data_IF_946138899598
#
_entry.id   IF_946138899598
#
_cell.length_a   1.000
_cell.length_b   1.000
_cell.length_c   1.000
_cell.angle_alpha   90.00
_cell.angle_beta   90.00
_cell.angle_gamma   90.00
#
_symmetry.space_group_name_H-M   'P 1'
#
loop_
_entity.id
_entity.type
_entity.pdbx_description
1 polymer ?
#
# COMPACT_ATOMS: atom_id res chain seq x y z
N UNK A 1 8.06 0.18 -54.85
CA UNK A 1 8.89 -0.86 -54.44
C UNK A 1 10.09 -0.37 -53.92
N UNK A 2 10.69 0.41 -53.13
CA UNK A 2 10.33 -0.16 -51.41
C UNK A 2 10.06 1.23 -50.56
N UNK A 3 9.35 0.67 -49.98
CA UNK A 3 8.79 0.79 -48.43
C UNK A 3 9.97 1.16 -47.45
N UNK A 4 10.65 1.92 -46.93
CA UNK A 4 11.54 1.74 -45.65
C UNK A 4 11.12 2.95 -44.71
N UNK A 5 10.41 2.61 -43.82
CA UNK A 5 10.46 2.92 -42.24
C UNK A 5 10.81 3.92 -41.86
N UNK A 6 9.34 4.59 -41.81
CA UNK A 6 9.67 5.71 -40.81
C UNK A 6 9.65 5.23 -39.12
N UNK A 7 10.74 5.46 -38.71
CA UNK A 7 11.34 4.66 -37.27
C UNK A 7 10.57 6.43 -36.67
N UNK A 8 8.96 5.78 -36.15
CA UNK A 8 8.58 6.15 -35.22
C UNK A 8 9.28 6.77 -33.82
N UNK A 9 9.89 7.95 -34.01
CA UNK A 9 10.35 8.44 -32.34
C UNK A 9 9.54 7.93 -31.72
N UNK A 10 9.88 6.91 -30.39
CA UNK A 10 9.34 6.65 -29.43
C UNK A 10 9.78 7.95 -28.66
N UNK A 11 8.59 8.40 -28.32
CA UNK A 11 8.46 9.62 -27.57
C UNK A 11 8.96 8.83 -25.80
N UNK A 12 10.27 9.29 -25.40
CA UNK A 12 10.54 9.19 -23.82
C UNK A 12 9.46 10.11 -23.23
N UNK A 13 8.86 9.27 -22.14
CA UNK A 13 7.56 10.31 -21.58
C UNK A 13 9.10 10.86 -20.18
N UNK A 14 8.71 12.04 -20.42
CA UNK A 14 9.51 12.69 -19.08
C UNK A 14 9.16 11.60 -18.40
N UNK A 15 10.20 11.81 -17.13
CA UNK A 15 10.20 11.26 -15.27
C UNK A 15 9.55 12.27 -14.68
N UNK A 16 8.37 12.70 -15.10
CA UNK A 16 7.33 13.36 -14.19
C UNK A 16 6.63 12.77 -12.82
N UNK A 17 7.40 11.91 -11.92
CA UNK A 17 7.32 11.78 -10.89
C UNK A 17 8.05 11.88 -9.49
N UNK A 18 8.90 13.18 -9.47
CA UNK A 18 9.75 13.37 -8.14
C UNK A 18 8.73 13.92 -7.28
N UNK A 19 7.65 14.73 -7.79
CA UNK A 19 6.27 15.61 -6.66
C UNK A 19 5.97 14.84 -5.90
N UNK A 20 4.98 14.06 -5.96
CA UNK A 20 3.86 12.76 -5.51
C UNK A 20 4.20 12.50 -4.55
N UNK A 21 5.49 11.70 -4.59
CA UNK A 21 5.96 11.26 -2.86
C UNK A 21 5.91 12.61 -1.63
N UNK A 22 6.82 13.54 -1.74
CA UNK A 22 6.91 14.74 -0.79
C UNK A 22 5.21 15.29 -0.17
N UNK A 23 4.47 15.43 -1.34
CA UNK A 23 2.73 15.89 -1.35
C UNK A 23 2.37 14.86 -0.55
N UNK A 24 2.44 13.50 -0.95
CA UNK A 24 1.37 12.50 0.09
C UNK A 24 2.05 11.93 1.33
N UNK A 25 3.46 12.34 1.59
CA UNK A 25 4.04 12.07 3.14
C UNK A 25 3.48 13.66 3.86
N UNK A 26 3.59 14.84 3.42
CA UNK A 26 2.95 16.16 3.94
C UNK A 26 1.25 15.27 4.03
N UNK A 27 0.48 14.91 3.30
CA UNK A 27 -0.60 14.42 3.50
C UNK A 27 -1.01 13.50 4.57
N UNK A 28 0.14 12.83 4.96
CA UNK A 28 -0.23 11.54 6.18
C UNK A 28 0.61 11.40 7.24
N UNK A 29 1.87 13.35 7.41
CA UNK A 29 1.93 13.13 9.03
C UNK A 29 1.55 14.44 9.23
N UNK A 30 -0.01 14.67 8.96
CA UNK A 30 -0.62 15.39 9.33
C UNK A 30 -1.66 14.76 10.60
N UNK A 31 -1.76 15.36 11.60
CA UNK A 31 -2.67 15.02 12.78
C UNK A 31 -1.96 14.08 13.62
N UNK A 32 -2.74 14.07 14.94
CA UNK A 32 -2.41 13.13 16.10
C UNK A 32 -2.69 11.51 15.48
N UNK A 33 -1.91 10.80 15.99
CA UNK A 33 -1.94 8.91 16.45
C UNK A 33 -3.64 8.74 17.10
N UNK A 34 -4.27 7.71 16.68
CA UNK A 34 -5.30 7.60 17.45
C UNK A 34 -5.32 6.96 18.72
N UNK A 35 -6.51 7.16 19.69
CA UNK A 35 -6.01 7.03 21.15
C UNK A 35 -7.05 5.18 20.94
N UNK A 36 -6.86 4.51 21.86
CA UNK A 36 -7.62 2.87 21.99
C UNK A 36 -8.80 3.15 21.93
N UNK A 37 -9.46 4.26 22.04
CA UNK A 37 -11.62 4.08 22.28
C UNK A 37 -11.38 4.74 20.64
N UNK A 38 -10.85 5.72 20.47
CA UNK A 38 -11.21 6.24 18.87
C UNK A 38 -10.98 4.93 17.66
N UNK A 39 -9.68 4.30 18.45
CA UNK A 39 -9.64 3.08 17.59
C UNK A 39 -10.67 2.00 17.51
N UNK A 40 -11.05 1.96 18.51
CA UNK A 40 -12.57 0.87 18.44
C UNK A 40 -13.39 1.35 17.87
N UNK A 41 -13.99 2.64 18.56
CA UNK A 41 -15.22 3.29 17.56
C UNK A 41 -14.86 3.52 15.98
N UNK A 42 -13.94 3.78 15.23
CA UNK A 42 -14.17 3.64 14.04
C UNK A 42 -13.93 2.23 13.31
N UNK A 43 -13.12 1.35 14.49
CA UNK A 43 -13.43 -0.10 14.03
C UNK A 43 -14.71 -0.45 13.45
N UNK A 44 -15.53 -0.74 15.01
CA UNK A 44 -17.12 -1.01 15.03
C UNK A 44 -17.81 -0.37 14.27
N UNK A 45 -17.50 1.44 13.58
CA UNK A 45 -18.02 1.98 12.89
C UNK A 45 -18.32 1.39 11.48
N UNK A 46 -16.76 1.06 11.46
CA UNK A 46 -16.57 0.55 9.66
C UNK A 46 -17.03 -0.77 9.82
N UNK A 47 -17.05 -2.16 10.67
CA UNK A 47 -17.96 -3.21 10.89
C UNK A 47 -19.55 -2.90 10.65
N UNK A 48 -20.00 -2.00 10.79
CA UNK A 48 -21.34 -2.00 10.42
C UNK A 48 -21.60 -1.20 9.40
N UNK A 49 -20.81 -0.85 8.73
CA UNK A 49 -20.47 -0.31 6.95
C UNK A 49 -20.82 1.04 6.84
N UNK A 50 -20.21 1.87 7.76
CA UNK A 50 -19.74 3.35 7.96
C UNK A 50 -18.72 3.28 7.29
N UNK A 51 -19.01 4.13 6.17
CA UNK A 51 -17.74 4.50 4.89
C UNK A 51 -16.91 5.24 5.60
N UNK A 52 -17.45 6.43 6.17
CA UNK A 52 -16.58 7.51 7.15
C UNK A 52 -15.58 6.62 8.29
N UNK A 53 -16.16 6.14 9.11
CA UNK A 53 -15.53 5.69 9.96
C UNK A 53 -14.08 4.65 9.20
N UNK A 54 -14.57 4.01 8.51
CA UNK A 54 -13.98 3.26 7.56
C UNK A 54 -12.47 3.54 7.58
N UNK A 55 -12.94 4.96 6.28
CA UNK A 55 -11.94 6.00 5.66
C UNK A 55 -10.93 6.23 6.54
N UNK A 56 -11.78 6.83 7.61
CA UNK A 56 -10.62 7.63 8.58
C UNK A 56 -9.48 6.74 9.70
N UNK A 57 -10.03 5.60 9.74
CA UNK A 57 -9.22 4.22 10.34
C UNK A 57 -8.21 4.00 9.23
N UNK A 58 -8.86 4.06 7.78
CA UNK A 58 -7.28 3.78 7.02
C UNK A 58 -6.26 4.84 6.91
N UNK A 59 -7.09 6.09 6.60
CA UNK A 59 -6.43 7.30 6.59
C UNK A 59 -5.20 7.11 7.80
N UNK A 60 -5.34 7.04 9.11
CA UNK A 60 -4.67 6.77 10.58
C UNK A 60 -3.26 6.10 10.56
N UNK A 61 -3.81 5.03 9.66
CA UNK A 61 -2.47 4.10 9.51
C UNK A 61 -1.88 4.02 8.54
N UNK A 62 -1.97 5.26 7.46
CA UNK A 62 -1.26 5.03 6.34
C UNK A 62 0.31 5.18 6.58
N UNK A 63 0.66 5.70 7.58
CA UNK A 63 2.23 5.97 7.97
C UNK A 63 2.35 4.34 8.72
N UNK A 64 2.07 3.98 9.11
CA UNK A 64 2.41 2.01 9.35
C UNK A 64 2.45 1.35 7.90
N UNK A 65 2.01 1.97 6.88
CA UNK A 65 2.06 0.88 5.67
C UNK A 65 3.34 1.57 5.51
N UNK A 66 3.70 3.10 5.02
CA UNK A 66 5.10 3.44 4.82
C UNK A 66 6.26 2.67 5.85
N UNK A 67 6.13 2.58 6.90
CA UNK A 67 7.21 2.26 7.54
C UNK A 67 7.19 0.79 7.24
N UNK A 68 6.40 -0.20 7.27
CA UNK A 68 6.47 -1.45 6.69
C UNK A 68 7.27 -1.47 5.29
N UNK A 69 6.60 -1.11 4.05
CA UNK A 69 6.83 -0.71 2.91
C UNK A 69 8.60 -0.33 2.55
N UNK A 70 8.84 0.62 3.66
CA UNK A 70 10.10 0.75 3.57
C UNK A 70 11.37 -0.28 3.45
N UNK A 71 10.93 -1.24 4.37
CA UNK A 71 11.94 -2.59 4.51
C UNK A 71 11.69 -3.24 3.26
N UNK A 72 11.12 -3.07 2.02
CA UNK A 72 10.87 -3.97 1.19
C UNK A 72 11.82 -2.83 -0.25
N UNK A 73 12.36 -1.94 -0.43
CA UNK A 73 12.69 -1.26 -1.27
C UNK A 73 14.02 -2.05 -1.55
N UNK A 74 14.21 -1.85 -2.98
CA UNK A 74 15.36 -2.19 -4.25
C UNK A 74 14.87 -3.77 -4.22
N UNK A 75 13.90 -4.02 -4.09
CA UNK A 75 13.61 -5.51 -4.58
C UNK A 75 12.63 -5.56 -5.26
N UNK A 76 12.79 -4.85 -6.51
CA UNK A 76 12.52 -5.15 -8.35
C UNK A 76 11.69 -4.12 -8.44
N UNK A 77 10.42 -3.56 -7.03
CA UNK A 77 9.66 -2.46 -7.54
C UNK A 77 9.94 -1.13 -6.83
N UNK A 78 9.14 -0.27 -8.01
CA UNK A 78 9.03 1.26 -7.20
C UNK A 78 8.65 1.75 -5.66
N UNK A 79 8.86 2.23 -4.90
CA UNK A 79 8.99 2.12 -3.97
C UNK A 79 7.27 2.97 -3.76
N UNK A 80 6.77 3.49 -4.00
CA UNK A 80 5.39 4.18 -5.03
C UNK A 80 4.50 2.93 -4.63
N UNK A 81 5.05 2.12 -5.81
CA UNK A 81 4.12 0.79 -5.92
C UNK A 81 4.18 -0.08 -4.88
N UNK A 82 5.28 -0.12 -3.97
CA UNK A 82 5.10 -0.99 -2.63
C UNK A 82 4.28 -0.57 -1.67
N UNK A 83 3.95 0.60 -1.65
CA UNK A 83 2.97 1.88 -0.55
C UNK A 83 1.98 1.48 -1.23
N UNK A 84 1.60 1.02 -2.51
CA UNK A 84 0.49 0.99 -2.92
C UNK A 84 -0.37 -0.04 -2.60
N UNK A 85 0.77 -1.21 -2.69
CA UNK A 85 0.06 -2.76 -2.03
C UNK A 85 0.11 -2.82 -0.92
N UNK A 86 0.99 -2.11 0.09
CA UNK A 86 0.69 -2.04 0.93
C UNK A 86 -0.55 -1.40 1.46
N UNK A 87 -1.23 -0.40 1.14
CA UNK A 87 -2.31 -0.13 1.21
C UNK A 87 -3.94 -0.63 1.03
N UNK A 88 -3.22 -1.76 -0.03
CA UNK A 88 -4.45 -2.48 -0.59
C UNK A 88 -4.54 -3.62 0.61
N UNK A 89 -3.69 -4.16 1.20
CA UNK A 89 -3.29 -4.78 2.85
C UNK A 89 -3.98 -4.07 3.86
N UNK A 90 -3.79 -2.49 3.69
CA UNK A 90 -4.55 -2.29 5.00
C UNK A 90 -5.84 -2.03 4.85
N UNK A 91 -6.13 -1.77 3.52
CA UNK A 91 -7.80 -2.47 3.38
C UNK A 91 -8.55 -3.19 3.42
N UNK A 92 -7.51 -4.11 3.17
CA UNK A 92 -8.18 -5.66 3.60
C UNK A 92 -8.36 -6.13 5.34
N UNK A 93 -7.43 -5.09 5.68
CA UNK A 93 -6.68 -5.50 7.22
C UNK A 93 -7.98 -4.96 8.25
N UNK A 94 -8.79 -3.50 7.58
CA UNK A 94 -9.76 -2.50 8.24
C UNK A 94 -11.12 -3.65 8.07
N UNK A 95 -11.26 -3.99 6.73
CA UNK A 95 -12.54 -5.02 6.68
C UNK A 95 -12.91 -6.07 7.15
N UNK A 96 -11.45 -6.50 7.68
CA UNK A 96 -11.29 -7.98 8.35
C UNK A 96 -11.45 -8.05 10.06
N UNK A 97 -11.34 -6.76 10.38
CA UNK A 97 -10.20 -6.62 11.90
C UNK A 97 -11.71 -6.78 12.87
N UNK A 98 -11.31 -7.48 14.04
CA UNK A 98 -12.59 -7.86 15.15
C UNK A 98 -12.17 -6.84 16.45
N UNK A 99 -12.49 -5.77 16.74
CA UNK A 99 -12.27 -4.73 17.80
C UNK A 99 -12.52 -5.22 19.13
N UNK A 100 -13.45 -6.26 18.80
CA UNK A 100 -13.94 -6.80 20.22
C UNK A 100 -13.09 -8.06 20.62
N UNK A 101 -12.32 -8.70 20.02
CA UNK A 101 -10.69 -9.35 20.19
C UNK A 101 -9.86 -8.72 21.17
N UNK A 102 -10.21 -7.28 21.57
CA UNK A 102 -9.06 -6.36 22.56
C UNK A 102 -7.48 -6.11 22.04
N UNK A 103 -7.17 -6.32 20.61
CA UNK A 103 -5.98 -5.94 20.45
C UNK A 103 -5.95 -4.87 19.50
N UNK A 104 -4.67 -4.18 19.50
CA UNK A 104 -4.48 -3.26 18.66
C UNK A 104 -4.57 -3.34 17.14
N UNK A 105 -5.00 -2.09 16.62
CA UNK A 105 -5.41 -2.65 14.91
C UNK A 105 -3.88 -2.99 14.56
N UNK A 106 -3.16 -1.96 14.65
CA UNK A 106 -1.78 -1.72 13.66
C UNK A 106 -0.81 -3.14 14.13
N UNK A 107 -0.92 -3.84 14.96
CA UNK A 107 -0.85 -5.84 15.46
C UNK A 107 -1.29 -6.40 14.01
N UNK A 108 -2.82 -6.30 13.74
CA UNK A 108 -3.43 -7.22 13.20
C UNK A 108 -2.93 -6.63 11.43
N UNK A 109 -3.09 -5.32 11.19
CA UNK A 109 -2.84 -4.67 10.25
C UNK A 109 -1.44 -4.82 9.61
N UNK A 110 -0.21 -4.91 10.56
CA UNK A 110 1.01 -5.69 9.93
C UNK A 110 1.10 -6.99 9.14
N UNK A 111 0.42 -7.73 9.76
CA UNK A 111 0.16 -8.69 8.82
C UNK A 111 0.05 -8.88 7.49
N UNK A 112 -1.31 -8.25 6.75
CA UNK A 112 -1.95 -8.12 5.88
C UNK A 112 -1.28 -6.97 4.88
N UNK A 113 -0.27 -5.94 5.69
CA UNK A 113 0.41 -5.16 5.14
C UNK A 113 1.68 -5.82 4.26
N UNK A 114 2.60 -6.80 5.39
CA UNK A 114 3.39 -6.84 5.10
C UNK A 114 3.24 -8.42 4.15
N UNK A 115 2.05 -8.87 3.95
CA UNK A 115 1.63 -9.98 3.21
C UNK A 115 1.27 -9.38 1.70
N UNK A 116 0.41 -8.55 1.58
CA UNK A 116 0.37 -7.95 0.54
C UNK A 116 1.67 -7.27 -0.45
N UNK A 117 2.47 -6.26 0.51
CA UNK A 117 3.74 -6.00 -0.36
C UNK A 117 4.73 -7.18 -0.21
N UNK A 118 5.37 -8.08 0.13
CA UNK A 118 6.19 -9.72 0.18
C UNK A 118 5.61 -10.11 -1.45
N UNK A 119 3.98 -10.15 -1.31
CA UNK A 119 3.67 -11.20 -2.66
C UNK A 119 3.24 -10.04 -3.94
N UNK A 120 3.38 -8.57 -3.53
CA UNK A 120 3.33 -7.85 -4.90
C UNK A 120 4.85 -7.70 -5.41
N UNK A 121 5.85 -7.56 -4.68
CA UNK A 121 7.22 -7.92 -5.02
C UNK A 121 7.76 -9.60 -5.38
N UNK A 122 7.40 -10.99 -5.35
CA UNK A 122 7.46 -11.80 -5.57
C UNK A 122 6.50 -12.09 -6.69
N UNK A 123 5.78 -11.62 -6.86
CA UNK A 123 4.55 -11.19 -8.29
C UNK A 123 5.12 -10.80 -9.48
N UNK A 124 5.45 -9.23 -9.10
CA UNK A 124 5.87 -8.31 -9.90
C UNK A 124 7.21 -7.55 -9.74
N UNK A 125 7.84 -8.08 -8.89
CA UNK A 125 9.53 -7.73 -8.99
C UNK A 125 10.14 -8.05 -10.24
N UNK A 126 10.06 -8.89 -10.67
CA UNK A 126 10.77 -9.46 -12.27
C UNK A 126 10.04 -9.07 -13.25
N UNK A 127 11.03 -8.74 -14.31
CA UNK A 127 10.69 -8.73 -15.31
C UNK A 127 9.62 -9.83 -16.16
N UNK A 128 10.02 -11.15 -15.64
CA UNK A 128 9.48 -12.02 -16.11
C UNK A 128 9.42 -12.84 -14.96
N UNK A 129 8.03 -12.90 -15.04
CA UNK A 129 7.07 -13.45 -13.81
C UNK A 129 7.37 -14.78 -13.88
N UNK A 130 7.59 -15.13 -12.33
CA UNK A 130 8.36 -16.87 -12.01
C UNK A 130 7.10 -16.81 -10.44
N UNK A 131 6.57 -18.34 -10.76
CA UNK A 131 5.34 -18.75 -9.49
C UNK A 131 6.23 -18.95 -8.29
N UNK A 132 5.44 -18.51 -7.48
CA UNK A 132 5.72 -18.16 -6.06
C UNK A 132 6.89 -19.76 -5.26
N UNK A 133 5.96 -20.87 -6.07
CA UNK A 133 6.49 -21.72 -5.64
C UNK A 133 7.39 -22.51 -6.06
N UNK A 134 7.74 -21.64 -7.13
CA UNK A 134 9.62 -22.65 -7.64
C UNK A 134 10.32 -22.21 -7.38
N UNK A 135 11.33 -21.62 -6.11
CA UNK A 135 11.80 -21.30 -5.39
C UNK A 135 12.48 -21.67 -4.13
N UNK A 136 12.90 -22.84 -4.37
CA UNK A 136 13.43 -24.03 -3.17
C UNK A 136 14.89 -24.16 -3.57
#
# INVERSE_FOLDING_TARGET
MTDEARVSSVSERPAETPELLPSYFSRIDKGRLLSRGEEMDLARGAQAGDRRARQRLIEKNLRLVVSIAKKYRGQGLPFEDLIQEGNIGLMKAVEKFDPERGWRFSTYATWWIRQAVQRSVADKGRTIRVPVHRGD
#
